data_IF_894755338703
#
_entry.id   IF_894755338703
#
_cell.length_a   1.000
_cell.length_b   1.000
_cell.length_c   1.000
_cell.angle_alpha   90.00
_cell.angle_beta   90.00
_cell.angle_gamma   90.00
#
_symmetry.space_group_name_H-M   'P 1'
#
loop_
_entity.id
_entity.type
_entity.pdbx_description
1 polymer ?
#
# COMPACT_ATOMS: atom_id res chain seq x y z
N UNK A 1 -1.70 12.82 -2.61
CA UNK A 1 -0.23 11.66 -1.91
C UNK A 1 0.37 13.10 -1.80
N UNK A 2 1.08 12.52 -0.76
CA UNK A 2 2.44 13.35 -0.41
C UNK A 2 3.58 12.16 -0.70
N UNK A 3 4.86 13.00 -1.03
CA UNK A 3 6.16 12.33 -0.85
C UNK A 3 6.30 11.56 0.51
N UNK A 4 6.68 10.78 1.50
CA UNK A 4 6.77 10.38 2.75
C UNK A 4 8.41 11.37 2.93
N UNK A 5 8.19 11.95 4.26
CA UNK A 5 8.91 12.76 4.90
C UNK A 5 9.80 12.48 5.93
N UNK A 6 10.53 13.07 6.33
CA UNK A 6 11.24 12.80 7.71
C UNK A 6 10.76 13.38 8.67
N UNK A 7 9.73 14.06 9.00
CA UNK A 7 8.51 14.55 9.70
C UNK A 7 7.26 13.45 10.29
N UNK A 8 7.16 12.17 9.04
CA UNK A 8 6.64 11.44 8.87
C UNK A 8 6.64 10.35 10.29
N UNK A 9 6.69 10.06 10.70
CA UNK A 9 7.41 9.37 11.66
C UNK A 9 5.98 9.34 12.52
N UNK A 10 5.08 10.20 13.12
CA UNK A 10 4.07 10.17 14.13
C UNK A 10 3.00 9.45 13.36
N UNK A 11 3.00 9.10 11.68
CA UNK A 11 1.82 8.65 11.01
C UNK A 11 2.05 7.24 11.34
N UNK A 12 3.26 7.00 11.66
CA UNK A 12 3.17 5.36 11.65
C UNK A 12 2.71 4.71 13.28
N UNK A 13 3.37 5.82 14.15
CA UNK A 13 3.03 5.33 15.34
C UNK A 13 1.54 5.56 15.59
N UNK A 14 0.36 6.73 14.92
CA UNK A 14 -0.63 6.35 14.91
C UNK A 14 -1.95 5.51 14.26
N UNK A 15 -0.83 4.83 13.24
CA UNK A 15 -1.10 3.47 12.67
C UNK A 15 -0.84 2.25 13.97
N UNK A 16 -0.07 2.14 14.89
CA UNK A 16 1.06 1.36 15.56
C UNK A 16 -0.52 0.89 16.74
N UNK A 17 -1.57 0.90 16.56
CA UNK A 17 -2.71 0.66 17.02
C UNK A 17 -2.68 -0.96 17.08
N UNK A 18 -3.25 -2.00 18.34
CA UNK A 18 -3.93 -3.27 18.13
C UNK A 18 -4.96 -3.23 17.03
N UNK A 19 -6.01 -2.39 17.30
CA UNK A 19 -6.54 -2.26 15.82
C UNK A 19 -6.42 -2.43 14.66
N UNK A 20 -5.59 -1.40 14.57
CA UNK A 20 -4.95 -1.48 13.18
C UNK A 20 -3.95 -2.16 12.52
N UNK A 21 -3.56 -3.19 13.51
CA UNK A 21 -2.16 -4.18 13.42
C UNK A 21 -2.91 -5.51 13.34
N UNK A 22 -4.09 -5.64 13.92
CA UNK A 22 -5.12 -7.01 13.93
C UNK A 22 -4.35 -8.46 13.00
N UNK A 23 -4.54 -7.74 11.70
CA UNK A 23 -3.79 -8.40 10.57
C UNK A 23 -2.67 -8.56 10.05
N UNK A 24 -1.96 -7.70 10.47
CA UNK A 24 -0.63 -7.22 10.43
C UNK A 24 0.56 -8.02 12.03
N UNK A 25 0.01 -8.97 13.02
CA UNK A 25 0.79 -9.72 13.62
C UNK A 25 0.66 -8.74 14.95
N UNK A 26 -0.34 -7.96 15.12
CA UNK A 26 -0.01 -6.60 16.29
C UNK A 26 0.95 -5.45 16.08
N UNK A 27 0.74 -4.38 17.55
CA UNK A 27 1.93 -3.50 16.78
C UNK A 27 3.27 -3.73 17.34
N UNK A 28 4.03 -3.05 16.06
CA UNK A 28 5.30 -3.13 16.44
C UNK A 28 5.92 -2.35 17.70
N UNK A 29 7.00 -2.74 18.21
CA UNK A 29 7.60 -1.77 19.17
C UNK A 29 7.98 -0.41 18.66
N UNK A 30 8.51 0.57 19.24
CA UNK A 30 8.97 2.19 19.26
C UNK A 30 10.12 1.98 17.90
N UNK A 31 10.97 1.04 18.39
CA UNK A 31 12.21 0.63 17.72
C UNK A 31 12.16 0.14 16.34
N UNK A 32 11.06 -0.58 16.23
CA UNK A 32 10.80 -1.21 14.79
C UNK A 32 9.76 0.17 14.01
N UNK A 33 9.09 0.85 14.59
CA UNK A 33 8.69 1.70 14.04
C UNK A 33 9.50 2.87 13.66
N UNK A 34 10.43 3.14 14.37
CA UNK A 34 11.49 4.01 13.50
C UNK A 34 12.62 3.43 12.82
N UNK A 35 12.98 2.31 12.84
CA UNK A 35 13.44 1.40 12.01
C UNK A 35 12.62 1.19 10.34
N UNK A 36 11.53 1.19 10.44
CA UNK A 36 10.60 1.16 9.26
C UNK A 36 10.08 2.63 8.52
N UNK A 37 10.25 4.10 9.49
CA UNK A 37 10.25 5.05 9.10
C UNK A 37 11.59 5.45 8.02
N UNK A 38 12.90 5.01 8.48
CA UNK A 38 14.00 5.39 7.86
C UNK A 38 14.09 4.25 6.87
N UNK A 39 13.57 3.09 7.10
CA UNK A 39 13.80 2.62 5.78
C UNK A 39 12.75 3.25 4.58
N UNK A 40 11.58 3.81 4.97
CA UNK A 40 10.85 4.44 3.85
C UNK A 40 11.52 5.26 3.16
N UNK A 41 12.41 5.92 4.24
CA UNK A 41 12.99 7.58 3.42
C UNK A 41 14.30 6.66 2.83
N UNK A 42 14.90 5.88 3.04
CA UNK A 42 15.73 4.79 1.95
C UNK A 42 15.16 4.54 0.72
N UNK A 43 14.56 3.60 1.00
CA UNK A 43 14.27 3.28 -0.37
C UNK A 43 13.08 4.07 -1.44
N UNK A 44 12.89 5.31 -1.13
CA UNK A 44 12.98 6.41 -1.88
C UNK A 44 13.93 6.73 -2.44
N UNK A 45 15.17 7.29 -2.04
CA UNK A 45 16.54 7.50 -2.69
C UNK A 45 16.95 6.14 -3.65
N UNK A 46 16.85 4.85 -3.05
CA UNK A 46 17.07 3.70 -4.03
C UNK A 46 16.16 3.57 -5.38
N UNK A 47 15.19 4.05 -4.84
CA UNK A 47 14.21 3.57 -6.04
C UNK A 47 13.63 2.48 -6.10
N UNK A 48 13.53 1.27 -4.93
CA UNK A 48 12.77 0.41 -4.72
C UNK A 48 11.54 0.58 -4.19
N UNK A 49 11.29 1.35 -3.91
CA UNK A 49 10.06 1.86 -2.99
C UNK A 49 9.49 3.52 -3.37
N UNK A 50 7.92 3.18 -3.69
CA UNK A 50 7.48 4.69 -3.34
C UNK A 50 6.53 4.70 -2.10
N UNK A 51 6.66 5.04 -1.46
CA UNK A 51 6.00 5.38 -0.02
C UNK A 51 5.52 6.80 0.17
N UNK A 52 3.89 7.53 0.16
CA UNK A 52 3.49 8.50 0.68
C UNK A 52 2.70 8.56 1.84
N UNK A 53 2.38 9.41 1.98
CA UNK A 53 1.34 10.12 3.32
C UNK A 53 0.26 10.77 2.76
N UNK A 54 -0.69 10.07 3.33
CA UNK A 54 -2.19 10.05 2.93
C UNK A 54 -2.76 11.76 3.15
N UNK A 55 -2.64 12.64 2.52
CA UNK A 55 -2.85 13.79 3.46
C UNK A 55 -5.05 13.96 2.90
N UNK A 56 -5.73 14.16 3.78
CA UNK A 56 -7.13 14.92 3.44
C UNK A 56 -7.62 16.60 3.92
N UNK A 57 -8.10 17.11 3.21
CA UNK A 57 -8.99 18.33 3.40
C UNK A 57 -9.25 18.38 4.56
N UNK A 58 -10.24 17.19 5.29
CA UNK A 58 -10.76 17.15 6.81
C UNK A 58 -9.83 17.38 8.24
N UNK A 59 -8.30 17.05 7.96
CA UNK A 59 -7.51 17.29 8.50
C UNK A 59 -5.97 17.75 8.52
N UNK A 60 -5.38 18.29 9.32
CA UNK A 60 -4.23 19.66 9.21
C UNK A 60 -3.07 18.17 9.27
N UNK A 61 -3.16 17.30 9.76
CA UNK A 61 -2.16 16.24 9.62
C UNK A 61 -2.74 14.86 9.15
N UNK A 62 -1.46 13.99 8.67
CA UNK A 62 -2.00 13.53 7.47
C UNK A 62 -2.26 12.04 8.02
N UNK A 63 -3.10 11.61 7.46
CA UNK A 63 -4.21 10.58 7.99
C UNK A 63 -3.91 9.36 7.64
N UNK A 64 -2.87 8.42 6.89
CA UNK A 64 -2.81 7.97 6.51
C UNK A 64 -1.10 7.32 5.93
N UNK A 65 -1.26 6.06 5.34
CA UNK A 65 0.02 5.69 4.50
C UNK A 65 -0.57 4.68 3.68
N UNK A 66 0.42 5.19 1.90
CA UNK A 66 0.13 4.12 1.11
C UNK A 66 1.52 4.31 0.08
N UNK A 67 1.48 3.20 -0.26
CA UNK A 67 2.93 2.80 -1.31
C UNK A 67 2.83 1.70 -2.37
N UNK A 68 4.06 1.24 -2.85
CA UNK A 68 4.37 0.49 -3.93
C UNK A 68 5.99 0.05 -3.24
N UNK A 69 6.31 -1.22 -3.93
CA UNK A 69 7.83 -1.57 -3.70
C UNK A 69 8.06 -2.53 -4.33
N UNK A 70 8.85 -2.75 -4.91
CA UNK A 70 9.90 -3.86 -5.96
C UNK A 70 9.69 -5.13 -4.85
N UNK A 71 8.83 -5.87 -5.95
CA UNK A 71 8.91 -7.72 -5.11
C UNK A 71 8.81 -8.65 -6.37
N UNK A 72 9.94 -9.57 -5.78
CA UNK A 72 10.10 -11.31 -6.93
C UNK A 72 8.75 -11.65 -6.62
N UNK A 73 7.80 -12.12 -7.61
CA UNK A 73 6.36 -12.50 -6.94
C UNK A 73 6.32 -13.91 -8.04
N UNK A 74 6.45 -15.32 -7.52
CA UNK A 74 6.00 -16.13 -8.73
C UNK A 74 6.52 -16.16 -10.14
N UNK A 75 8.42 -15.76 -9.66
CA UNK A 75 9.37 -15.92 -11.00
C UNK A 75 9.07 -14.57 -11.87
N UNK A 76 8.00 -13.44 -11.23
CA UNK A 76 7.99 -12.23 -12.19
C UNK A 76 8.23 -11.26 -11.17
N UNK A 77 9.05 -9.55 -11.83
CA UNK A 77 9.21 -8.80 -11.65
C UNK A 77 7.74 -8.27 -11.00
N UNK A 78 7.29 -7.75 -10.58
CA UNK A 78 6.33 -6.57 -9.78
C UNK A 78 6.40 -5.85 -9.23
N UNK A 79 5.32 -4.96 -8.63
CA UNK A 79 5.00 -4.22 -7.60
C UNK A 79 4.51 -5.05 -6.61
N UNK A 80 4.57 -4.68 -4.81
CA UNK A 80 3.71 -5.11 -4.31
C UNK A 80 3.39 -3.65 -3.42
N UNK A 81 1.35 -3.38 -3.37
CA UNK A 81 1.03 -2.39 -2.61
C UNK A 81 0.67 -2.70 -1.31
N UNK A 82 0.99 -1.93 -0.45
CA UNK A 82 -0.14 -1.19 0.86
C UNK A 82 -0.32 -0.38 1.58
N UNK A 83 -1.44 -0.41 2.17
CA UNK A 83 -1.85 0.88 2.95
C UNK A 83 -2.24 0.75 4.40
N UNK A 84 -2.47 2.22 4.86
CA UNK A 84 -2.90 1.96 6.31
C UNK A 84 -3.48 3.72 6.02
N UNK A 85 -5.01 3.72 6.88
CA UNK A 85 -5.76 5.10 6.79
C UNK A 85 -6.27 5.32 8.41
N UNK A 86 -5.53 6.02 9.13
CA UNK A 86 -6.22 6.06 10.82
C UNK A 86 -7.86 5.56 10.97
N UNK A 87 -7.75 5.17 12.14
CA UNK A 87 -9.45 4.48 12.13
C UNK A 87 -10.80 5.57 12.60
N UNK A 88 -10.14 6.73 12.63
CA UNK A 88 -10.85 8.07 12.93
C UNK A 88 -11.23 8.65 11.19
N UNK A 89 -10.27 8.04 10.17
CA UNK A 89 -10.64 8.67 8.88
C UNK A 89 -10.88 7.84 7.67
N UNK A 90 -11.20 6.27 8.53
CA UNK A 90 -12.03 5.13 7.75
C UNK A 90 -13.80 5.43 7.16
N UNK A 91 -13.79 4.55 6.19
CA UNK A 91 -15.21 4.84 6.05
C UNK A 91 -15.93 5.95 4.91
N UNK A 92 -14.61 6.94 4.87
CA UNK A 92 -14.99 7.88 4.00
C UNK A 92 -13.99 7.98 2.18
N UNK A 93 -14.12 6.70 1.92
CA UNK A 93 -13.10 6.56 0.50
C UNK A 93 -12.06 7.11 0.48
N UNK A 94 -11.47 7.48 1.82
CA UNK A 94 -10.08 8.09 1.75
C UNK A 94 -8.88 6.62 1.08
N UNK A 95 -8.89 5.50 1.28
CA UNK A 95 -8.00 4.35 0.97
C UNK A 95 -8.31 3.62 -0.40
N UNK A 96 -9.46 4.54 -1.02
CA UNK A 96 -9.40 3.72 -2.36
C UNK A 96 -9.15 4.87 -2.90
N UNK A 97 -8.78 6.48 -2.91
CA UNK A 97 -8.67 7.03 -3.83
C UNK A 97 -7.11 7.10 -3.20
N UNK A 98 -6.76 7.21 -2.28
CA UNK A 98 -5.44 7.04 -2.08
C UNK A 98 -4.87 6.08 -2.98
N UNK A 99 -5.34 4.43 -2.64
CA UNK A 99 -4.63 3.53 -3.89
C UNK A 99 -4.84 4.11 -5.31
N UNK A 100 -6.11 4.42 -5.63
CA UNK A 100 -6.21 4.77 -6.93
C UNK A 100 -5.10 5.56 -7.86
N UNK A 101 -4.49 6.98 -6.61
CA UNK A 101 -3.44 7.80 -6.96
C UNK A 101 -2.28 7.18 -7.02
N UNK A 102 -1.82 6.06 -5.75
CA UNK A 102 -0.82 5.77 -5.84
C UNK A 102 -0.70 4.60 -6.97
N UNK A 103 -1.41 3.97 -7.42
CA UNK A 103 -1.64 2.66 -8.65
C UNK A 103 -1.07 3.45 -9.97
N UNK A 104 -1.69 5.01 -10.32
CA UNK A 104 -1.33 5.97 -11.16
C UNK A 104 -0.33 6.47 -11.50
N UNK A 105 0.50 6.64 -10.49
CA UNK A 105 1.77 7.06 -9.39
C UNK A 105 2.79 5.92 -10.35
N UNK A 106 2.67 4.52 -9.80
CA UNK A 106 3.12 3.68 -10.50
C UNK A 106 3.33 3.42 -12.16
N UNK A 107 2.15 3.59 -12.58
CA UNK A 107 1.63 3.53 -13.82
C UNK A 107 2.71 4.73 -14.39
N UNK A 108 2.82 5.86 -14.06
CA UNK A 108 3.57 7.10 -15.01
C UNK A 108 5.13 6.99 -14.66
N UNK A 109 5.49 6.62 -13.21
CA UNK A 109 6.82 6.57 -13.17
C UNK A 109 7.47 4.96 -13.45
N UNK A 110 6.98 3.77 -13.29
CA UNK A 110 7.49 2.47 -12.58
C UNK A 110 8.03 1.93 -13.81
N UNK A 111 8.55 0.83 -13.33
CA UNK A 111 9.67 -0.01 -14.95
C UNK A 111 8.62 -1.70 -14.60
N UNK A 112 7.43 -1.63 -13.43
CA UNK A 112 6.58 -2.93 -14.15
C UNK A 112 5.31 -2.43 -14.27
N UNK A 113 4.86 -3.64 -14.60
CA UNK A 113 3.56 -3.91 -15.15
C UNK A 113 2.09 -4.38 -14.24
N UNK A 114 2.78 -5.10 -13.58
CA UNK A 114 1.78 -5.63 -12.49
C UNK A 114 1.88 -4.57 -11.28
N UNK A 115 0.94 -4.88 -10.30
CA UNK A 115 0.73 -4.84 -8.74
C UNK A 115 0.12 -5.76 -8.53
N UNK A 116 0.26 -6.38 -6.96
CA UNK A 116 -0.10 -7.19 -6.02
C UNK A 116 -0.50 -6.99 -4.80
N UNK A 117 -1.66 -6.91 -3.97
CA UNK A 117 -1.63 -6.93 -3.10
C UNK A 117 -2.57 -8.03 -2.09
N UNK A 118 -1.94 -8.37 -1.15
CA UNK A 118 -2.10 -9.81 -0.31
C UNK A 118 -2.66 -9.22 0.77
N UNK A 119 -3.95 -8.75 1.45
CA UNK A 119 -4.53 -8.70 2.77
C UNK A 119 -5.13 -10.11 2.98
N UNK A 120 -4.85 -10.89 4.20
CA UNK A 120 -4.94 -11.94 4.85
C UNK A 120 -6.93 -11.92 4.14
N UNK A 121 -7.26 -13.02 4.18
CA UNK A 121 -8.79 -13.69 3.34
C UNK A 121 -9.65 -13.61 4.50
N UNK A 122 -9.26 -13.28 5.55
CA UNK A 122 -10.38 -12.82 6.88
C UNK A 122 -10.19 -10.93 6.71
N UNK A 123 -9.30 -10.48 6.25
CA UNK A 123 -9.40 -8.81 6.04
C UNK A 123 -10.40 -8.55 5.47
N UNK A 124 -11.79 -8.39 5.48
CA UNK A 124 -12.71 -7.89 5.21
C UNK A 124 -12.34 -6.32 4.28
N UNK A 125 -12.54 -5.89 4.80
CA UNK A 125 -12.10 -4.61 4.67
C UNK A 125 -10.87 -3.99 3.63
N UNK A 126 -10.14 -4.83 3.65
CA UNK A 126 -9.05 -4.46 2.60
C UNK A 126 -9.03 -5.88 1.31
N UNK A 127 -9.68 -6.86 1.49
CA UNK A 127 -10.63 -7.59 0.07
C UNK A 127 -11.53 -6.66 0.00
N UNK A 128 -12.35 -5.76 0.48
CA UNK A 128 -13.29 -5.17 -0.29
C UNK A 128 -12.42 -3.67 -0.85
N UNK A 129 -11.85 -3.05 -0.54
CA UNK A 129 -10.80 -2.33 -1.31
C UNK A 129 -10.15 -2.50 -2.09
N UNK A 130 -9.51 -3.41 -2.85
CA UNK A 130 -8.86 -4.69 -3.69
C UNK A 130 -9.47 -4.34 -4.84
N UNK A 131 -11.20 -4.99 -4.55
CA UNK A 131 -12.44 -5.50 -5.47
C UNK A 131 -12.51 -3.68 -5.88
N UNK A 132 -13.01 -2.73 -4.47
CA UNK A 132 -13.43 -1.51 -5.31
C UNK A 132 -12.74 -0.52 -6.41
N UNK A 133 -10.83 -0.69 -6.19
CA UNK A 133 -10.65 -0.32 -6.63
C UNK A 133 -9.75 -0.98 -8.52
N UNK A 134 -10.46 -2.32 -8.23
CA UNK A 134 -9.97 -2.67 -9.76
C UNK A 134 -8.87 -3.59 -10.20
N UNK A 135 -9.01 -4.40 -8.98
CA UNK A 135 -7.83 -5.34 -8.59
C UNK A 135 -8.44 -6.55 -9.03
N UNK A 136 -8.15 -7.44 -9.56
CA UNK A 136 -8.82 -9.08 -9.81
C UNK A 136 -8.27 -10.49 -9.05
N UNK A 137 -8.97 -10.74 -8.78
CA UNK A 137 -8.66 -12.01 -7.99
C UNK A 137 -7.96 -12.89 -8.47
N UNK A 138 -6.53 -12.91 -8.37
CA UNK A 138 -6.02 -14.09 -9.08
C UNK A 138 -6.09 -15.55 -8.27
N UNK A 139 -5.99 -15.66 -6.81
CA UNK A 139 -6.53 -16.47 -6.24
C UNK A 139 -6.17 -16.37 -4.70
N UNK A 140 -4.94 -17.73 -4.01
CA UNK A 140 -5.18 -17.51 -2.55
C UNK A 140 -3.67 -17.85 -2.79
N UNK A 141 -2.59 -17.30 -1.47
CA UNK A 141 -1.10 -17.78 -1.26
C UNK A 141 -0.71 -18.02 0.49
N UNK A 142 -0.46 -18.67 0.53
CA UNK A 142 0.48 -19.15 2.02
C UNK A 142 1.44 -18.21 2.36
N UNK A 143 1.76 -17.21 3.51
CA UNK A 143 2.29 -16.35 3.40
C UNK A 143 2.91 -16.06 4.81
N UNK A 144 4.07 -16.16 5.07
CA UNK A 144 4.49 -16.04 6.51
C UNK A 144 4.35 -14.02 6.89
N UNK A 145 4.13 -13.66 7.58
CA UNK A 145 3.69 -12.63 8.69
C UNK A 145 3.07 -12.39 9.46
N UNK A 146 3.77 -11.42 10.35
CA UNK A 146 5.57 -11.31 10.38
C UNK A 146 6.30 -12.67 10.35
N UNK A 147 7.77 -12.91 10.07
CA UNK A 147 7.84 -13.87 10.22
C UNK A 147 8.32 -14.93 10.87
N UNK A 148 7.66 -16.37 10.96
CA UNK A 148 7.34 -17.32 11.73
C UNK A 148 5.93 -17.47 11.85
N UNK A 149 5.20 -16.42 11.64
CA UNK A 149 3.76 -16.43 11.88
C UNK A 149 2.78 -16.56 10.56
N UNK A 150 2.41 -18.30 10.00
CA UNK A 150 2.01 -18.13 8.85
C UNK A 150 0.44 -18.05 8.55
N UNK A 151 0.21 -16.71 7.45
CA UNK A 151 -0.96 -16.81 7.51
C UNK A 151 -1.62 -17.39 6.19
N UNK A 152 -2.87 -16.96 5.44
CA UNK A 152 -3.52 -17.13 4.32
C UNK A 152 -3.76 -15.74 3.39
N UNK A 153 -3.43 -15.67 2.45
CA UNK A 153 -3.75 -14.61 1.72
C UNK A 153 -4.75 -14.19 0.63
N UNK A 154 -5.19 -13.67 0.30
CA UNK A 154 -5.95 -13.55 -1.22
C UNK A 154 -4.75 -12.60 -2.09
N UNK A 155 -4.31 -13.12 -3.15
CA UNK A 155 -3.90 -12.66 -4.49
C UNK A 155 -4.36 -11.92 -5.31
N UNK A 156 -4.70 -10.43 -4.73
CA UNK A 156 -5.05 -9.36 -5.48
C UNK A 156 -3.94 -8.90 -6.81
N UNK A 157 -4.39 -8.63 -7.92
CA UNK A 157 -3.46 -8.33 -9.05
C UNK A 157 -4.31 -7.26 -9.66
N UNK A 158 -3.52 -6.01 -10.49
CA UNK A 158 -3.94 -5.00 -10.73
C UNK A 158 -2.92 -4.84 -12.24
N UNK A 159 -3.27 -4.28 -13.42
CA UNK A 159 -2.29 -4.60 -14.54
C UNK A 159 -2.67 -2.97 -15.09
N UNK A 160 -1.40 -2.46 -14.68
CA UNK A 160 -0.79 -0.87 -14.60
C UNK A 160 -0.88 -0.49 -15.97
N UNK A 161 -0.81 -1.64 -17.25
CA UNK A 161 -1.09 -0.98 -18.59
C UNK A 161 -2.56 -0.31 -18.67
N UNK A 162 -3.44 -0.81 -17.98
CA UNK A 162 -4.92 -0.52 -18.03
C UNK A 162 -4.72 1.42 -17.66
N UNK A 163 -4.21 1.56 -16.96
CA UNK A 163 -4.21 3.37 -16.82
C UNK A 163 -3.17 3.93 -17.59
N UNK A 164 -2.00 3.23 -18.37
CA UNK A 164 -1.59 4.04 -19.28
C UNK A 164 -2.28 4.12 -20.80
N UNK A 165 -2.85 3.41 -21.60
CA UNK A 165 -3.59 3.29 -22.31
C UNK A 165 -4.38 4.85 -22.00
N UNK A 166 -5.09 5.12 -20.64
CA UNK A 166 -6.10 6.49 -20.78
C UNK A 166 -5.59 7.51 -20.62
N UNK A 167 -4.31 7.61 -20.51
CA UNK A 167 -3.76 9.02 -20.33
C UNK A 167 -3.07 9.29 -22.06
N UNK A 168 -3.87 8.54 -23.56
CA UNK A 168 -2.74 8.86 -24.17
C UNK A 168 -3.86 9.81 -24.96
N UNK A 169 -3.72 11.06 -25.48
CA UNK A 169 -4.56 11.86 -26.35
C UNK A 169 -4.64 11.05 -27.77
N UNK A 170 -5.79 10.78 -28.11
CA UNK A 170 -6.20 10.31 -29.37
C UNK A 170 -5.45 11.28 -30.48
N UNK A 171 -4.90 10.83 -30.75
CA UNK A 171 -3.84 11.61 -32.20
C UNK A 171 -4.82 12.07 -33.37
N UNK A 172 -4.90 13.56 -33.61
CA UNK A 172 -5.91 13.57 -34.95
C UNK A 172 -5.83 12.83 -36.01
#
# INVERSE_FOLDING_TARGET
LEQWHVDDLPVLERSNTPEMTVFLGGPESDQQIVTRHAKFLHLWETGDARMFRIRSASATAPVGSVGYWKKRWRDKDVYETGWSVHTAHQGHGIAARALAECLQHAADTGDRHQVFAFPRTDNSASNALCRRTGFDLAGEADFEYPKGHPIRVNEWMFDLRALRSSSRPAQP
#
